data_IF_910454258259
#
_entry.id   IF_910454258259
#
_cell.length_a   1.000
_cell.length_b   1.000
_cell.length_c   1.000
_cell.angle_alpha   90.00
_cell.angle_beta   90.00
_cell.angle_gamma   90.00
#
_symmetry.space_group_name_H-M   'P 1'
#
loop_
_entity.id
_entity.type
_entity.pdbx_description
1 polymer ?
#
# COMPACT_ATOMS: atom_id res chain seq x y z
N UNK A 1 -18.31 -8.64 -24.32
CA UNK A 1 -18.35 -10.36 -24.06
C UNK A 1 -19.44 -10.49 -23.10
N UNK A 2 -20.34 -12.12 -23.54
CA UNK A 2 -21.40 -11.98 -22.69
C UNK A 2 -21.31 -12.09 -21.47
N UNK A 3 -21.83 -12.48 -20.05
CA UNK A 3 -21.78 -11.71 -18.95
C UNK A 3 -22.33 -14.03 -18.96
N UNK A 4 -21.22 -14.33 -18.67
CA UNK A 4 -20.84 -16.07 -17.90
C UNK A 4 -22.15 -16.09 -17.04
N UNK A 5 -23.17 -17.26 -16.93
CA UNK A 5 -24.30 -17.48 -16.13
C UNK A 5 -23.51 -18.15 -14.81
N UNK A 6 -24.11 -17.24 -14.45
CA UNK A 6 -23.59 -17.88 -12.76
C UNK A 6 -23.96 -18.71 -11.89
N UNK A 7 -23.14 -19.88 -11.86
CA UNK A 7 -23.68 -21.15 -11.39
C UNK A 7 -23.74 -21.60 -10.26
N UNK A 8 -24.53 -21.82 -9.34
CA UNK A 8 -24.39 -21.83 -7.84
C UNK A 8 -24.57 -23.15 -7.67
N UNK A 9 -23.58 -23.91 -6.30
CA UNK A 9 -23.77 -24.83 -5.81
C UNK A 9 -24.50 -24.39 -4.44
N UNK A 10 -25.60 -25.44 -4.38
CA UNK A 10 -26.97 -25.86 -3.01
C UNK A 10 -27.48 -26.87 -2.93
N UNK A 11 -27.15 -27.74 -1.90
CA UNK A 11 -27.35 -29.03 -2.03
C UNK A 11 -26.33 -29.51 -2.36
N UNK A 12 -26.84 -30.51 -2.85
CA UNK A 12 -26.37 -32.12 -3.58
C UNK A 12 -26.37 -31.07 -5.52
N UNK A 13 -26.43 -30.23 -5.86
CA UNK A 13 -26.54 -29.80 -7.26
C UNK A 13 -25.95 -28.54 -7.47
N UNK A 14 -25.60 -28.26 -8.91
CA UNK A 14 -25.34 -27.00 -9.25
C UNK A 14 -26.24 -26.61 -10.59
N UNK A 15 -26.96 -25.27 -9.74
CA UNK A 15 -27.68 -24.55 -10.46
C UNK A 15 -27.22 -23.19 -11.15
N UNK A 16 -28.37 -22.69 -11.84
CA UNK A 16 -28.13 -21.57 -12.62
C UNK A 16 -28.53 -20.12 -11.58
N UNK A 17 -28.14 -19.04 -11.15
CA UNK A 17 -28.78 -18.29 -10.06
C UNK A 17 -29.77 -18.11 -10.43
N UNK A 18 -30.19 -17.46 -12.08
CA UNK A 18 -31.46 -16.67 -11.70
C UNK A 18 -33.01 -18.14 -12.44
N UNK A 19 -31.98 -19.37 -12.15
CA UNK A 19 -33.10 -20.77 -12.03
C UNK A 19 -33.60 -20.23 -10.53
N UNK A 20 -32.84 -20.39 -9.42
CA UNK A 20 -32.66 -20.57 -7.84
C UNK A 20 -33.16 -19.53 -7.47
N UNK A 21 -33.39 -18.25 -8.37
CA UNK A 21 -34.48 -16.86 -7.93
C UNK A 21 -35.46 -17.03 -7.86
N UNK A 22 -35.90 -17.39 -9.65
CA UNK A 22 -36.82 -17.13 -10.45
C UNK A 22 -38.37 -18.54 -10.38
N UNK A 23 -37.50 -19.21 -9.75
CA UNK A 23 -38.44 -20.92 -9.83
C UNK A 23 -38.81 -20.86 -8.42
N UNK A 24 -40.12 -21.62 -8.29
CA UNK A 24 -40.61 -22.03 -7.51
C UNK A 24 -39.64 -23.19 -6.23
N UNK A 25 -39.28 -23.94 -7.05
CA UNK A 25 -38.72 -24.97 -6.53
C UNK A 25 -37.39 -24.25 -6.45
N UNK A 26 -36.72 -23.34 -6.54
CA UNK A 26 -35.59 -22.69 -6.59
C UNK A 26 -35.27 -21.87 -4.90
N UNK A 27 -36.96 -21.60 -5.21
CA UNK A 27 -37.12 -20.79 -3.84
C UNK A 27 -36.73 -21.11 -2.80
N UNK A 28 -37.66 -22.59 -2.95
CA UNK A 28 -37.79 -23.63 -1.76
C UNK A 28 -36.34 -24.85 -1.48
N UNK A 29 -35.13 -24.29 -2.34
CA UNK A 29 -33.85 -25.46 -2.32
C UNK A 29 -33.41 -23.74 -1.52
N UNK A 30 -33.55 -23.01 -1.69
CA UNK A 30 -32.82 -21.85 -1.02
C UNK A 30 -33.25 -21.22 0.72
N UNK A 31 -35.06 -21.71 1.03
CA UNK A 31 -35.34 -21.69 1.62
C UNK A 31 -34.79 -22.68 3.33
N UNK A 32 -34.23 -24.14 2.21
CA UNK A 32 -34.56 -25.09 2.83
C UNK A 32 -32.48 -25.38 3.45
N UNK A 33 -31.44 -24.55 2.10
CA UNK A 33 -30.59 -24.36 2.38
C UNK A 33 -30.21 -23.07 3.65
N UNK A 34 -31.22 -22.23 3.58
CA UNK A 34 -30.89 -21.15 4.97
C UNK A 34 -30.95 -21.91 6.02
N UNK A 35 -32.08 -22.80 6.21
CA UNK A 35 -32.44 -23.63 7.54
C UNK A 35 -31.24 -24.53 7.80
N UNK A 36 -30.03 -24.76 7.14
CA UNK A 36 -28.78 -25.80 7.37
C UNK A 36 -27.69 -25.24 7.76
N UNK A 37 -26.60 -25.72 8.12
CA UNK A 37 -25.35 -25.23 8.64
C UNK A 37 -24.50 -24.74 6.94
N UNK A 38 -24.76 -25.46 5.96
CA UNK A 38 -24.76 -25.35 4.53
C UNK A 38 -24.40 -24.38 3.69
N UNK A 39 -23.42 -23.12 3.54
CA UNK A 39 -23.65 -21.84 2.73
C UNK A 39 -23.81 -22.90 0.94
N UNK A 40 -24.92 -21.64 0.11
CA UNK A 40 -24.47 -21.94 -1.15
C UNK A 40 -23.04 -21.31 -1.59
N UNK A 41 -22.84 -21.99 -2.98
CA UNK A 41 -21.15 -21.40 -3.18
C UNK A 41 -21.30 -21.01 -4.39
N UNK A 42 -20.79 -19.97 -5.46
CA UNK A 42 -20.53 -19.51 -6.92
C UNK A 42 -19.61 -20.41 -7.08
N UNK A 43 -19.85 -20.89 -8.53
CA UNK A 43 -18.87 -21.87 -8.95
C UNK A 43 -18.17 -20.85 -10.19
N UNK A 44 -18.01 -20.03 -9.87
CA UNK A 44 -16.89 -19.30 -11.27
C UNK A 44 -15.25 -19.48 -10.81
N UNK A 45 -14.92 -20.04 -9.34
CA UNK A 45 -13.62 -20.60 -9.79
C UNK A 45 -13.83 -22.04 -8.97
N UNK A 46 -12.40 -22.72 -9.35
CA UNK A 46 -12.83 -23.86 -8.79
C UNK A 46 -12.34 -24.13 -7.11
N UNK A 47 -13.16 -25.06 -6.81
CA UNK A 47 -13.77 -24.57 -5.34
C UNK A 47 -15.40 -24.15 -5.03
N UNK A 48 -15.07 -22.75 -5.50
CA UNK A 48 -16.13 -22.04 -5.87
C UNK A 48 -16.40 -20.87 -4.30
N UNK A 49 -16.96 -19.81 -4.27
CA UNK A 49 -17.01 -19.02 -3.30
C UNK A 49 -18.08 -18.64 -2.58
N UNK A 50 -18.13 -18.82 -1.23
CA UNK A 50 -19.74 -18.97 -0.55
C UNK A 50 -20.21 -17.51 -0.72
N UNK A 51 -21.57 -18.03 -0.46
CA UNK A 51 -22.65 -16.80 -0.71
C UNK A 51 -23.90 -16.99 0.26
N UNK A 52 -24.70 -15.79 0.47
CA UNK A 52 -24.94 -16.02 1.47
C UNK A 52 -26.66 -15.79 1.18
N UNK A 53 -27.34 -16.74 1.73
CA UNK A 53 -28.81 -17.29 1.19
C UNK A 53 -29.50 -16.07 1.85
N UNK A 54 -30.21 -14.75 1.64
CA UNK A 54 -31.18 -13.84 2.04
C UNK A 54 -32.51 -13.83 2.10
N UNK A 55 -33.34 -12.69 3.10
CA UNK A 55 -34.78 -12.67 2.91
C UNK A 55 -35.39 -11.44 2.65
N UNK A 56 -35.97 -11.23 1.60
CA UNK A 56 -37.10 -9.91 1.49
C UNK A 56 -38.15 -10.34 1.42
N UNK A 57 -38.83 -10.44 2.32
CA UNK A 57 -40.77 -10.41 2.27
C UNK A 57 -40.53 -12.01 2.28
N UNK A 58 -41.66 -12.36 1.68
CA UNK A 58 -41.64 -13.84 0.84
C UNK A 58 -40.64 -14.83 0.08
N UNK A 59 -39.70 -13.49 -0.41
CA UNK A 59 -38.85 -14.26 -1.05
C UNK A 59 -37.03 -14.58 -1.11
N UNK A 60 -36.69 -15.13 -0.90
CA UNK A 60 -35.10 -15.35 -0.81
C UNK A 60 -34.12 -15.40 -2.18
N UNK A 61 -33.36 -14.70 -2.15
CA UNK A 61 -32.50 -13.78 -2.64
C UNK A 61 -31.05 -14.45 -2.42
N UNK A 62 -30.10 -14.35 -3.32
CA UNK A 62 -28.69 -14.84 -3.09
C UNK A 62 -28.17 -13.39 -3.42
N UNK A 63 -26.72 -13.22 -2.20
CA UNK A 63 -25.76 -12.45 -2.53
C UNK A 63 -24.41 -12.99 -1.98
N UNK A 64 -23.38 -12.38 -2.63
CA UNK A 64 -22.17 -12.49 -1.87
C UNK A 64 -21.71 -12.55 -0.84
N UNK A 65 -21.14 -12.94 -0.02
CA UNK A 65 -20.81 -12.40 1.64
C UNK A 65 -19.61 -11.20 1.51
N UNK A 66 -19.69 -10.38 2.36
CA UNK A 66 -19.72 -9.38 2.49
C UNK A 66 -18.13 -9.10 2.30
N UNK A 67 -16.95 -8.39 1.83
CA UNK A 67 -16.32 -8.15 1.41
C UNK A 67 -15.30 -9.71 0.60
N UNK A 68 -15.78 -10.41 0.44
CA UNK A 68 -15.71 -11.69 -0.95
C UNK A 68 -15.73 -11.43 -2.45
N UNK A 69 -16.14 -9.91 -2.60
CA UNK A 69 -15.80 -9.87 -4.08
C UNK A 69 -14.82 -10.13 -4.92
N UNK A 70 -13.92 -10.10 -4.34
CA UNK A 70 -12.30 -10.24 -4.47
C UNK A 70 -11.77 -11.58 -5.39
N UNK A 71 -12.83 -12.70 -4.33
CA UNK A 71 -12.91 -14.36 -4.61
C UNK A 71 -13.29 -14.29 -5.87
N UNK A 72 -14.44 -13.94 -6.40
CA UNK A 72 -15.10 -14.19 -7.86
C UNK A 72 -14.14 -13.80 -8.99
N UNK A 73 -14.87 -14.45 -10.22
CA UNK A 73 -13.89 -14.64 -11.44
C UNK A 73 -14.27 -13.25 -11.75
N UNK A 74 -13.28 -12.34 -12.45
CA UNK A 74 -13.37 -11.11 -13.00
C UNK A 74 -14.73 -10.75 -13.81
N UNK A 75 -15.26 -11.92 -14.26
CA UNK A 75 -16.63 -11.75 -15.52
C UNK A 75 -17.84 -12.52 -14.70
N UNK A 76 -17.83 -12.47 -12.93
CA UNK A 76 -19.30 -12.71 -12.39
C UNK A 76 -19.51 -11.81 -12.17
N UNK A 77 -21.08 -11.87 -11.87
CA UNK A 77 -22.09 -10.98 -11.67
C UNK A 77 -21.79 -11.09 -10.18
N UNK A 78 -21.15 -11.14 -9.12
CA UNK A 78 -20.86 -10.84 -8.01
C UNK A 78 -19.00 -10.56 -7.57
N UNK A 79 -18.20 -10.52 -8.79
CA UNK A 79 -16.90 -9.66 -8.69
C UNK A 79 -17.27 -8.13 -8.35
N UNK A 80 -16.21 -7.98 -6.86
CA UNK A 80 -16.07 -6.56 -6.76
C UNK A 80 -14.72 -6.11 -6.77
N UNK A 81 -13.90 -5.49 -7.50
CA UNK A 81 -13.02 -4.43 -7.56
C UNK A 81 -12.18 -4.26 -6.44
N UNK A 82 -11.92 -5.14 -5.24
CA UNK A 82 -11.09 -4.52 -4.02
C UNK A 82 -9.87 -4.94 -4.11
N UNK A 83 -9.22 -4.53 -4.72
CA UNK A 83 -7.50 -5.43 -4.90
C UNK A 83 -7.10 -5.21 -3.68
N UNK A 84 -6.56 -6.19 -2.58
CA UNK A 84 -5.68 -6.44 -1.54
C UNK A 84 -4.24 -6.18 -2.15
N UNK A 85 -3.97 -5.80 -3.68
CA UNK A 85 -3.25 -5.59 -4.20
C UNK A 85 -2.40 -4.17 -4.17
N UNK A 86 -3.17 -3.47 -3.95
CA UNK A 86 -3.06 -1.88 -3.63
C UNK A 86 -4.02 -1.08 -2.66
N UNK A 87 -3.51 0.30 -2.30
CA UNK A 87 -4.79 0.77 -1.29
C UNK A 87 -4.68 2.17 -2.13
N UNK A 88 -4.33 2.38 -3.35
CA UNK A 88 -4.58 3.39 -4.44
C UNK A 88 -6.16 3.71 -4.78
N UNK A 89 -7.01 2.09 -4.44
CA UNK A 89 -8.43 2.28 -4.34
C UNK A 89 -9.28 2.90 -3.77
N UNK A 90 -8.47 3.68 -2.48
CA UNK A 90 -9.36 4.74 -2.15
C UNK A 90 -9.42 6.29 -2.22
N UNK A 91 -8.50 6.15 -3.26
CA UNK A 91 -8.87 7.87 -4.10
C UNK A 91 -10.06 7.77 -4.81
N UNK A 92 -10.75 8.68 -4.53
CA UNK A 92 -12.27 8.86 -5.57
C UNK A 92 -11.41 9.71 -6.95
N UNK A 93 -12.09 9.72 -7.64
CA UNK A 93 -12.22 10.25 -9.37
C UNK A 93 -11.20 11.67 -9.07
N UNK A 94 -10.39 12.28 -10.07
CA UNK A 94 -9.42 13.20 -9.84
C UNK A 94 -8.20 13.22 -9.30
N UNK A 95 -8.27 12.34 -7.94
CA UNK A 95 -7.09 12.36 -7.23
C UNK A 95 -5.74 12.45 -8.09
N UNK A 96 -5.55 11.09 -8.53
CA UNK A 96 -4.40 10.30 -9.44
C UNK A 96 -5.32 10.38 -10.82
N UNK A 97 -4.52 11.20 -11.99
CA UNK A 97 -5.13 11.01 -12.97
C UNK A 97 -4.18 10.71 -13.91
N UNK A 98 -3.78 9.83 -15.09
CA UNK A 98 -3.31 9.63 -15.88
C UNK A 98 -3.48 10.49 -17.16
N UNK A 99 -2.86 11.57 -17.82
CA UNK A 99 -2.55 12.25 -18.76
C UNK A 99 -2.92 11.32 -20.28
N UNK A 100 -2.48 11.85 -21.73
CA UNK A 100 -2.84 11.50 -22.35
C UNK A 100 -0.96 11.71 -23.05
N UNK A 101 -0.56 11.87 -22.13
CA UNK A 101 1.16 12.45 -22.73
C UNK A 101 1.74 11.10 -21.87
N UNK A 102 1.05 10.30 -20.96
CA UNK A 102 1.55 9.71 -19.77
C UNK A 102 2.49 9.90 -18.45
N UNK A 103 1.68 11.48 -18.18
CA UNK A 103 2.21 12.09 -16.86
C UNK A 103 1.36 11.39 -16.19
N UNK A 104 1.25 11.24 -14.82
CA UNK A 104 0.40 11.26 -14.09
C UNK A 104 0.23 12.63 -13.26
N UNK A 105 -1.23 13.15 -13.18
CA UNK A 105 -1.61 14.24 -12.15
C UNK A 105 -2.07 14.40 -10.91
N UNK A 106 -1.77 14.82 -9.55
CA UNK A 106 -1.96 14.65 -8.73
C UNK A 106 -2.58 15.78 -8.41
N UNK A 107 -3.41 15.34 -7.40
CA UNK A 107 -4.22 16.44 -6.20
C UNK A 107 -3.48 16.34 -5.51
N UNK A 108 -1.95 16.83 -4.94
CA UNK A 108 -1.29 16.86 -3.91
C UNK A 108 -1.60 18.21 -3.16
N UNK A 109 -1.74 17.44 -1.90
CA UNK A 109 -1.57 18.01 -0.50
C UNK A 109 -0.97 17.64 1.14
N UNK A 110 0.77 18.15 0.41
CA UNK A 110 1.48 18.22 1.52
C UNK A 110 1.38 18.28 2.88
N UNK A 111 0.67 18.88 3.04
CA UNK A 111 0.04 19.76 4.37
C UNK A 111 -0.58 19.04 5.35
N UNK A 112 -1.36 17.27 4.81
CA UNK A 112 -2.18 17.05 5.57
C UNK A 112 -1.23 15.97 6.48
N UNK A 113 -1.70 16.12 7.74
CA UNK A 113 -1.38 15.02 8.61
C UNK A 113 -2.15 14.42 9.59
N UNK A 114 -3.37 14.66 8.93
CA UNK A 114 -4.73 13.74 9.53
C UNK A 114 -4.87 12.36 8.95
N UNK A 115 -5.46 11.62 9.00
CA UNK A 115 -6.27 10.31 8.43
C UNK A 115 -7.31 11.02 7.74
N UNK A 116 -7.85 10.80 6.23
CA UNK A 116 -9.07 11.16 5.28
C UNK A 116 -9.46 10.29 5.19
N UNK A 117 -11.29 11.07 5.13
CA UNK A 117 -12.27 9.26 4.90
C UNK A 117 -12.17 9.02 3.33
N UNK A 118 -12.51 8.17 2.93
CA UNK A 118 -12.71 7.62 1.58
C UNK A 118 -14.00 8.08 1.04
N UNK A 119 -14.33 8.59 -0.12
CA UNK A 119 -13.30 8.57 -1.02
C UNK A 119 -12.46 9.64 -0.63
N UNK A 120 -11.12 9.36 -1.34
CA UNK A 120 -10.11 10.22 -1.05
C UNK A 120 -9.61 11.28 -1.95
N UNK A 121 -9.44 12.75 -1.45
CA UNK A 121 -10.09 13.53 -2.63
C UNK A 121 -8.41 13.84 -3.10
N UNK A 122 -7.71 14.13 -2.02
CA UNK A 122 -5.99 14.82 -2.39
C UNK A 122 -4.65 13.49 -1.92
N UNK A 123 -3.99 13.64 -2.85
CA UNK A 123 -2.87 13.18 -2.27
C UNK A 123 -1.81 13.29 -1.16
N UNK A 124 -1.69 12.88 -0.22
CA UNK A 124 -0.93 13.46 0.82
C UNK A 124 0.55 12.83 1.07
N UNK A 125 1.40 13.21 1.62
CA UNK A 125 3.02 12.75 1.72
C UNK A 125 3.27 11.04 1.51
N UNK A 126 2.04 10.47 2.19
CA UNK A 126 2.54 8.87 2.31
C UNK A 126 2.05 8.60 1.11
N UNK A 127 0.75 9.19 0.41
CA UNK A 127 0.63 8.64 -1.10
C UNK A 127 1.66 9.34 -2.37
N UNK A 128 2.50 10.18 -2.05
CA UNK A 128 3.25 10.78 -2.88
C UNK A 128 4.38 9.93 -2.78
N UNK A 129 5.07 9.16 -1.51
CA UNK A 129 5.99 8.69 -1.37
C UNK A 129 5.33 7.02 -2.35
N UNK A 130 4.52 6.59 -2.09
CA UNK A 130 3.97 5.28 -2.23
C UNK A 130 4.02 5.28 -3.88
N UNK A 131 3.52 6.68 -4.60
CA UNK A 131 3.29 7.03 -5.90
C UNK A 131 4.95 6.80 -6.75
N UNK A 132 5.54 7.65 -6.13
CA UNK A 132 6.80 7.28 -6.31
C UNK A 132 7.26 6.22 -6.16
N UNK A 133 7.20 5.46 -5.47
CA UNK A 133 7.61 3.74 -5.00
C UNK A 133 7.06 2.96 -5.98
N UNK A 134 5.80 2.59 -6.80
CA UNK A 134 5.15 2.44 -7.85
C UNK A 134 5.51 3.10 -8.87
N UNK A 135 6.10 4.37 -9.16
CA UNK A 135 6.78 4.53 -10.76
C UNK A 135 7.83 4.45 -10.84
N UNK A 136 9.10 4.51 -10.32
CA UNK A 136 9.89 3.76 -10.11
C UNK A 136 10.16 2.39 -10.07
N UNK A 137 9.45 1.03 -9.73
CA UNK A 137 9.21 -0.07 -9.60
C UNK A 137 9.55 -0.61 -8.71
N UNK A 138 10.36 0.51 -7.40
CA UNK A 138 11.17 0.24 -5.84
C UNK A 138 10.22 -0.66 -5.36
N UNK A 139 8.84 -0.92 -5.48
CA UNK A 139 7.70 -1.91 -4.83
C UNK A 139 7.65 -3.56 -5.80
N UNK A 140 8.89 -3.73 -6.60
CA UNK A 140 8.96 -5.31 -7.48
C UNK A 140 10.61 -5.28 -7.30
N UNK A 141 10.29 -6.86 -7.21
CA UNK A 141 11.71 -7.40 -7.08
C UNK A 141 11.98 -9.04 -8.17
N UNK A 142 12.31 -8.91 -8.96
CA UNK A 142 12.27 -9.82 -10.07
C UNK A 142 13.20 -11.24 -9.73
N UNK A 143 13.17 -12.43 -9.73
CA UNK A 143 14.03 -13.53 -9.38
C UNK A 143 15.17 -12.91 -9.65
N UNK A 144 16.50 -13.67 -9.21
CA UNK A 144 17.89 -12.94 -9.46
C UNK A 144 18.32 -11.80 -10.07
N UNK A 145 17.75 -11.06 -9.46
CA UNK A 145 17.95 -9.44 -9.86
C UNK A 145 19.05 -9.29 -8.54
N UNK A 146 19.85 -8.36 -9.01
CA UNK A 146 20.91 -7.82 -8.58
C UNK A 146 20.85 -6.73 -7.45
N UNK A 147 21.37 -6.69 -6.73
CA UNK A 147 20.93 -5.72 -5.36
C UNK A 147 21.31 -4.37 -5.65
N UNK A 148 20.47 -3.56 -5.32
CA UNK A 148 20.25 -2.01 -5.50
C UNK A 148 21.24 -1.46 -4.93
N UNK A 149 21.39 -0.70 -5.48
CA UNK A 149 22.45 0.19 -5.12
C UNK A 149 21.55 1.60 -4.44
N UNK A 150 21.90 2.83 -3.27
CA UNK A 150 21.17 4.02 -3.06
C UNK A 150 21.54 4.63 -4.42
N UNK A 151 22.49 4.79 -5.38
CA UNK A 151 22.63 5.45 -6.67
C UNK A 151 21.43 4.68 -7.64
N UNK A 152 20.84 3.36 -7.99
CA UNK A 152 20.15 3.13 -9.04
C UNK A 152 18.89 3.09 -8.22
N UNK A 153 18.70 3.51 -6.89
CA UNK A 153 17.50 4.00 -6.08
C UNK A 153 17.24 5.49 -6.60
N UNK A 154 17.70 6.61 -6.36
CA UNK A 154 17.77 7.63 -6.51
C UNK A 154 17.55 7.86 -7.86
N UNK A 155 18.19 7.33 -9.10
CA UNK A 155 17.90 7.55 -10.58
C UNK A 155 16.38 7.09 -10.63
N UNK A 156 15.83 6.33 -10.63
CA UNK A 156 14.68 5.81 -10.74
C UNK A 156 13.93 6.47 -9.90
N UNK A 157 13.72 7.25 -9.18
CA UNK A 157 12.96 8.05 -8.23
C UNK A 157 12.92 9.60 -8.50
N UNK A 158 13.98 9.95 -9.07
CA UNK A 158 13.89 11.38 -9.74
C UNK A 158 13.48 10.80 -11.32
N UNK A 159 13.51 9.98 -12.38
CA UNK A 159 13.48 9.88 -13.30
C UNK A 159 11.49 9.43 -12.99
N UNK A 160 10.86 8.94 -12.48
CA UNK A 160 9.19 9.08 -11.79
C UNK A 160 8.90 10.24 -11.39
N UNK A 161 9.80 11.18 -10.73
CA UNK A 161 9.44 12.25 -9.84
C UNK A 161 9.09 13.39 -11.40
N UNK A 162 9.60 12.81 -12.47
CA UNK A 162 9.76 13.72 -13.85
C UNK A 162 8.50 13.94 -14.34
N UNK A 163 7.68 12.75 -13.82
CA UNK A 163 6.58 11.98 -14.71
C UNK A 163 5.26 12.71 -14.13
N UNK A 164 5.37 12.68 -12.87
CA UNK A 164 4.16 13.07 -12.18
C UNK A 164 4.44 14.73 -11.38
N UNK A 165 3.15 15.41 -11.55
CA UNK A 165 2.55 16.44 -11.79
C UNK A 165 2.04 16.27 -10.36
N UNK A 166 1.97 17.83 -9.45
CA UNK A 166 1.25 18.86 -8.86
C UNK A 166 0.95 19.93 -9.72
N UNK A 167 -0.05 20.19 -9.80
CA UNK A 167 -0.95 21.64 -10.26
C UNK A 167 -0.41 21.26 -11.72
N UNK A 168 0.82 22.48 -12.22
CA UNK A 168 1.10 23.13 -13.30
C UNK A 168 2.85 22.29 -13.29
N UNK A 169 3.30 22.03 -11.80
CA UNK A 169 4.72 21.74 -12.16
C UNK A 169 4.67 20.14 -11.92
N UNK A 170 6.39 20.13 -12.54
CA UNK A 170 6.53 18.93 -12.00
C UNK A 170 7.26 18.26 -10.44
N UNK A 171 6.72 17.07 -9.89
CA UNK A 171 7.19 16.96 -8.83
C UNK A 171 8.88 17.00 -8.58
N UNK A 172 9.57 16.64 -10.01
CA UNK A 172 10.98 16.61 -9.40
C UNK A 172 11.31 18.18 -9.52
N UNK A 173 10.43 19.43 -9.84
CA UNK A 173 11.02 20.85 -9.54
C UNK A 173 11.05 21.00 -7.82
N UNK A 174 10.33 20.44 -6.99
CA UNK A 174 10.17 20.31 -5.41
C UNK A 174 10.74 19.26 -5.11
N UNK A 175 11.28 17.98 -5.32
CA UNK A 175 12.47 17.13 -4.95
C UNK A 175 13.72 16.78 -5.05
N UNK A 176 14.28 16.82 -4.03
CA UNK A 176 15.48 16.78 -3.74
C UNK A 176 16.24 15.16 -3.33
N UNK A 177 16.87 14.58 -3.88
CA UNK A 177 17.72 13.15 -3.78
C UNK A 177 18.88 13.53 -3.70
N UNK A 178 19.78 13.04 -2.71
CA UNK A 178 20.78 13.42 -1.94
C UNK A 178 21.81 12.35 -3.12
N UNK A 179 23.26 13.05 -3.47
CA UNK A 179 24.34 11.53 -4.23
C UNK A 179 24.43 10.72 -3.28
N UNK A 180 25.15 9.88 -3.54
CA UNK A 180 25.94 8.89 -2.35
C UNK A 180 27.15 9.84 -1.69
N UNK A 181 27.06 10.42 -0.25
CA UNK A 181 27.59 10.57 0.34
C UNK A 181 29.12 9.78 0.18
N UNK A 182 30.43 9.99 0.23
CA UNK A 182 32.05 9.55 0.48
C UNK A 182 32.59 10.14 1.39
N UNK A 183 32.94 9.65 2.30
CA UNK A 183 33.90 10.22 3.31
C UNK A 183 35.39 10.33 2.86
N UNK A 184 35.97 9.50 2.07
CA UNK A 184 37.13 9.30 1.01
C UNK A 184 37.46 10.79 -0.19
N UNK A 185 35.99 10.83 0.01
CA UNK A 185 35.97 11.97 -1.82
C UNK A 185 35.76 13.18 -1.23
N UNK A 186 35.02 13.74 0.64
CA UNK A 186 34.82 14.85 0.56
C UNK A 186 33.49 15.08 0.19
N UNK A 187 33.10 14.51 -0.97
CA UNK A 187 31.76 14.96 -1.49
C UNK A 187 30.42 14.92 -0.51
N UNK A 188 29.67 15.76 -0.65
CA UNK A 188 28.47 16.20 0.11
C UNK A 188 27.52 16.91 -0.58
N UNK A 189 26.34 16.58 -0.95
CA UNK A 189 25.10 17.28 -1.31
C UNK A 189 24.51 17.91 -0.36
N UNK A 190 24.37 18.02 1.11
CA UNK A 190 24.36 18.93 1.81
C UNK A 190 24.04 20.78 1.49
N UNK A 191 25.92 21.10 1.28
CA UNK A 191 25.20 22.55 0.45
C UNK A 191 24.50 23.11 -0.30
N UNK A 192 24.23 21.45 -1.58
CA UNK A 192 23.11 21.81 -2.25
C UNK A 192 21.29 21.86 -2.21
N UNK A 193 21.72 20.77 -1.45
CA UNK A 193 20.76 20.46 -0.46
C UNK A 193 19.58 21.87 0.63
N UNK A 194 20.53 22.63 0.75
CA UNK A 194 20.66 23.55 1.61
C UNK A 194 19.93 25.03 1.15
N UNK A 195 20.86 24.69 -0.22
CA UNK A 195 20.33 26.01 -1.00
C UNK A 195 19.09 25.74 -1.59
N UNK A 196 19.02 24.58 -2.28
CA UNK A 196 17.31 23.86 -2.81
C UNK A 196 16.27 24.64 -1.81
N UNK A 197 16.59 24.08 -0.39
CA UNK A 197 15.75 24.13 0.81
C UNK A 197 15.13 25.91 0.73
N UNK A 198 16.12 26.67 0.40
CA UNK A 198 16.05 28.20 0.64
C UNK A 198 15.42 29.14 -0.86
N UNK A 199 15.88 27.99 -1.84
CA UNK A 199 15.19 28.52 -3.03
C UNK A 199 13.73 28.30 -3.07
N UNK A 200 12.86 27.41 -2.58
CA UNK A 200 11.45 27.38 -2.54
C UNK A 200 10.89 27.90 -1.84
N UNK A 201 9.64 28.27 -2.39
CA UNK A 201 8.82 29.19 -1.58
C UNK A 201 7.62 28.48 -0.79
N UNK A 202 7.54 27.53 -0.96
CA UNK A 202 6.72 26.04 0.05
C UNK A 202 7.25 25.26 0.33
N UNK A 203 6.69 23.82 0.23
CA UNK A 203 7.79 22.97 0.90
C UNK A 203 8.33 22.22 -0.33
N UNK A 204 9.78 22.57 0.45
CA UNK A 204 10.67 21.21 -0.45
C UNK A 204 10.71 20.18 0.02
N UNK A 205 10.61 19.04 -1.09
CA UNK A 205 10.75 17.53 -0.71
C UNK A 205 11.97 16.93 -0.54
N UNK A 206 12.47 16.17 0.47
CA UNK A 206 13.68 15.54 0.54
C UNK A 206 13.66 14.04 0.13
N UNK A 207 14.14 13.52 -0.73
CA UNK A 207 13.29 11.93 -0.94
C UNK A 207 15.10 11.22 -0.10
N UNK A 208 15.05 10.49 0.80
CA UNK A 208 16.44 9.73 1.01
C UNK A 208 16.03 8.77 2.03
N UNK A 209 17.16 7.39 2.99
CA UNK A 209 17.05 6.64 3.34
C UNK A 209 17.47 7.09 4.53
N UNK A 210 16.20 6.72 5.94
CA UNK A 210 16.50 6.78 7.08
C UNK A 210 17.69 6.41 7.59
N UNK A 211 18.66 7.39 8.72
CA UNK A 211 19.83 6.79 8.94
C UNK A 211 19.17 6.96 10.70
N UNK A 212 18.64 7.86 11.29
CA UNK A 212 18.51 8.24 12.89
C UNK A 212 17.35 8.91 13.19
N UNK A 213 16.59 8.51 13.93
CA UNK A 213 15.92 9.58 14.82
C UNK A 213 16.19 9.70 16.19
N UNK A 214 16.65 10.67 16.72
CA UNK A 214 17.07 11.56 17.99
C UNK A 214 15.73 11.93 18.66
N UNK A 215 15.56 11.54 19.91
CA UNK A 215 14.74 12.26 20.65
C UNK A 215 15.47 13.53 21.64
N UNK A 216 14.94 14.81 21.69
CA UNK A 216 15.63 15.69 22.58
C UNK A 216 14.49 15.89 23.78
N UNK A 217 14.51 17.38 23.90
CA UNK A 217 13.30 17.43 25.40
C UNK A 217 11.75 17.96 24.86
N UNK A 218 12.05 18.38 23.13
CA UNK A 218 10.57 19.08 22.92
C UNK A 218 10.48 18.86 21.54
N UNK A 219 11.30 17.64 20.88
CA UNK A 219 11.41 17.79 19.36
C UNK A 219 12.12 16.42 18.98
N UNK A 220 12.20 15.76 17.85
CA UNK A 220 12.61 14.82 17.04
C UNK A 220 13.98 15.66 16.11
N UNK A 221 14.99 15.33 16.13
CA UNK A 221 15.93 15.15 15.59
C UNK A 221 16.33 14.53 14.35
N UNK A 222 15.75 14.78 13.10
CA UNK A 222 15.42 13.45 11.96
C UNK A 222 17.03 13.83 11.38
N UNK A 223 17.60 12.27 11.22
CA UNK A 223 19.15 11.85 9.93
C UNK A 223 18.76 11.61 9.22
N UNK A 224 19.12 11.99 7.84
CA UNK A 224 19.47 11.01 6.76
C UNK A 224 20.30 10.73 6.59
N UNK A 225 20.55 9.80 5.74
CA UNK A 225 21.74 8.97 5.04
C UNK A 225 22.29 10.16 4.03
N UNK A 226 23.36 10.27 3.67
CA UNK A 226 23.82 10.75 2.53
C UNK A 226 23.50 12.82 2.61
N UNK A 227 22.74 13.14 3.91
CA UNK A 227 23.32 14.23 4.24
C UNK A 227 23.19 14.46 5.46
N UNK A 228 25.34 14.25 5.35
CA UNK A 228 25.63 14.27 6.66
C UNK A 228 25.63 16.13 7.96
N UNK A 229 24.99 16.06 8.48
CA UNK A 229 25.08 17.65 9.28
C UNK A 229 23.89 18.07 8.72
N UNK A 230 22.91 18.15 8.04
CA UNK A 230 21.73 18.72 7.51
C UNK A 230 21.05 18.73 9.11
N UNK A 231 20.64 19.94 9.44
CA UNK A 231 19.92 19.58 10.81
C UNK A 231 18.07 20.26 10.34
N UNK A 232 17.92 18.44 10.42
CA UNK A 232 16.14 18.41 10.42
C UNK A 232 15.56 18.41 11.73
N UNK A 233 14.31 19.18 12.25
CA UNK A 233 13.31 19.08 13.50
C UNK A 233 12.17 18.78 13.45
N UNK A 234 11.67 18.14 13.82
CA UNK A 234 10.19 17.18 13.83
C UNK A 234 9.91 17.81 15.03
N UNK A 235 8.92 18.82 15.31
CA UNK A 235 8.33 18.99 16.77
C UNK A 235 7.46 17.82 17.33
N UNK A 236 7.15 17.82 18.69
CA UNK A 236 6.49 16.44 19.31
C UNK A 236 5.21 16.32 18.68
N UNK A 237 4.63 17.25 18.63
CA UNK A 237 3.28 17.49 18.22
C UNK A 237 2.94 16.69 17.00
N UNK A 238 4.18 17.35 15.81
CA UNK A 238 4.33 16.91 14.06
C UNK A 238 4.28 15.08 14.55
N UNK A 239 5.02 14.98 15.20
CA UNK A 239 5.49 13.33 15.37
C UNK A 239 4.60 12.87 15.87
N UNK A 240 3.62 13.32 16.82
CA UNK A 240 2.23 12.16 17.43
C UNK A 240 1.25 12.34 16.19
N UNK A 241 1.07 13.49 15.22
CA UNK A 241 -0.16 13.57 13.96
C UNK A 241 0.30 12.71 13.15
N UNK A 242 1.66 12.67 12.70
CA UNK A 242 2.24 12.09 11.36
C UNK A 242 2.18 10.22 12.02
N UNK A 243 2.64 9.88 13.43
CA UNK A 243 2.20 8.70 13.61
C UNK A 243 1.03 7.83 13.92
N UNK A 244 0.04 8.96 14.09
CA UNK A 244 -1.50 8.80 14.13
C UNK A 244 -2.06 8.76 12.72
N UNK A 245 -1.74 9.57 11.92
CA UNK A 245 -1.87 9.34 10.14
C UNK A 245 -1.69 7.66 9.83
N UNK A 246 -0.60 7.53 9.82
CA UNK A 246 0.29 6.41 9.53
C UNK A 246 0.22 4.88 10.07
N UNK A 247 -0.15 5.46 11.52
CA UNK A 247 -0.74 3.87 12.20
C UNK A 247 0.70 3.09 12.57
N UNK A 248 1.63 3.40 12.66
CA UNK A 248 3.30 2.97 13.02
C UNK A 248 3.88 4.22 13.69
N UNK A 249 4.22 3.73 15.32
CA UNK A 249 5.10 4.82 15.46
C UNK A 249 6.60 4.56 15.40
N UNK A 250 6.88 5.05 14.37
CA UNK A 250 8.25 4.92 13.79
C UNK A 250 9.27 5.90 14.45
N UNK A 251 8.49 6.95 15.48
CA UNK A 251 9.71 7.98 16.28
C UNK A 251 10.02 7.02 17.48
N UNK A 252 9.01 6.87 18.19
CA UNK A 252 9.09 5.62 19.45
C UNK A 252 10.20 4.42 19.10
N UNK A 253 9.79 3.88 17.70
CA UNK A 253 10.22 2.67 17.61
C UNK A 253 10.67 2.87 15.83
N UNK A 254 11.67 3.35 15.97
CA UNK A 254 12.43 3.72 14.19
C UNK A 254 12.59 2.36 13.34
N UNK A 255 12.32 2.21 12.10
CA UNK A 255 12.60 0.87 11.71
C UNK A 255 14.54 1.13 11.42
N UNK A 256 15.34 -0.31 10.79
CA UNK A 256 16.02 -0.17 10.73
C UNK A 256 16.44 0.28 9.63
N UNK A 257 16.16 0.19 7.91
CA UNK A 257 15.71 0.15 7.08
C UNK A 257 14.80 1.10 6.61
N UNK A 258 14.55 1.96 6.37
CA UNK A 258 13.60 3.19 5.47
C UNK A 258 14.23 4.41 4.58
N UNK A 259 13.04 4.35 3.85
CA UNK A 259 12.97 5.67 2.83
C UNK A 259 12.09 6.77 3.44
N UNK A 260 12.49 8.00 3.29
CA UNK A 260 11.68 8.92 3.73
C UNK A 260 11.94 10.02 3.09
N UNK A 261 10.19 10.31 2.71
CA UNK A 261 9.66 11.72 1.90
C UNK A 261 9.66 12.77 3.22
N UNK A 262 10.55 14.12 3.28
CA UNK A 262 10.84 14.78 4.17
C UNK A 262 9.79 15.86 3.41
N UNK A 263 9.36 17.19 4.11
CA UNK A 263 8.50 18.14 4.05
C UNK A 263 9.40 19.13 4.65
N UNK A 264 9.90 20.13 4.07
CA UNK A 264 11.21 20.94 4.86
C UNK A 264 11.14 22.32 4.76
N UNK A 265 11.36 23.04 5.62
CA UNK A 265 11.41 24.46 5.45
C UNK A 265 12.43 25.24 6.21
N UNK A 266 12.78 26.55 5.98
CA UNK A 266 13.81 26.89 6.87
C UNK A 266 13.42 27.09 8.13
N UNK A 267 13.89 27.06 8.87
CA UNK A 267 13.62 26.86 10.58
C UNK A 267 14.26 28.24 10.96
N UNK A 268 13.62 28.39 12.01
CA UNK A 268 13.79 30.05 12.31
C UNK A 268 15.39 30.83 12.79
N UNK A 269 16.61 29.55 12.91
CA UNK A 269 17.45 29.91 12.92
C UNK A 269 18.27 29.22 11.60
N UNK A 270 19.57 29.97 11.45
CA UNK A 270 20.23 30.06 9.74
C UNK A 270 20.86 28.37 10.30
N UNK A 271 20.55 27.69 8.84
CA UNK A 271 20.83 26.40 8.58
C UNK A 271 20.68 25.26 9.71
N UNK A 272 19.40 25.74 10.26
CA UNK A 272 18.77 24.56 10.78
C UNK A 272 17.18 24.54 10.01
N UNK A 273 16.18 23.35 9.96
CA UNK A 273 15.00 23.47 9.00
C UNK A 273 13.97 22.48 9.86
N UNK A 274 13.26 23.03 9.24
CA UNK A 274 11.62 22.72 10.67
C UNK A 274 10.76 21.31 9.55
N UNK A 275 10.79 20.10 10.12
CA UNK A 275 9.81 18.87 9.43
C UNK A 275 8.77 19.56 9.32
N UNK A 276 8.31 19.34 8.54
CA UNK A 276 6.65 20.32 8.51
C UNK A 276 5.62 19.06 8.29
N UNK A 277 6.01 17.84 7.55
CA UNK A 277 5.94 16.60 7.70
C UNK A 277 6.57 15.31 6.83
N UNK A 278 6.40 14.57 6.73
CA UNK A 278 7.12 12.98 6.60
C UNK A 278 6.16 11.44 6.66
N UNK A 279 6.62 11.39 5.12
CA UNK A 279 6.28 9.84 4.79
C UNK A 279 7.31 8.85 5.19
N UNK A 280 6.99 7.95 6.00
CA UNK A 280 8.26 6.98 6.03
C UNK A 280 7.50 5.87 6.14
N UNK A 281 8.98 4.82 4.65
CA UNK A 281 8.59 3.73 4.09
C UNK A 281 9.23 2.61 4.61
N UNK A 282 9.07 1.67 5.80
CA UNK A 282 9.99 0.60 6.18
C UNK A 282 10.59 -0.02 5.15
N UNK A 283 11.64 -0.39 4.61
CA UNK A 283 12.38 -1.23 3.89
C UNK A 283 13.18 -2.60 4.57
N UNK A 284 13.60 -3.31 3.74
CA UNK A 284 14.93 -3.77 3.64
C UNK A 284 16.12 -3.43 3.70
N UNK A 285 17.35 -3.69 3.61
CA UNK A 285 18.68 -3.26 3.33
C UNK A 285 18.69 -3.40 1.46
N UNK A 286 18.02 -3.90 0.77
CA UNK A 286 17.86 -3.52 -0.52
C UNK A 286 16.85 -2.62 -1.05
N UNK A 287 16.13 -1.59 -0.01
CA UNK A 287 15.19 -1.10 -0.43
C UNK A 287 14.29 -1.86 -1.00
N UNK A 288 13.65 -3.10 -0.76
CA UNK A 288 12.59 -3.52 -0.55
C UNK A 288 11.12 -3.18 0.14
N UNK A 289 10.10 -2.92 -0.16
CA UNK A 289 9.65 -2.44 1.16
C UNK A 289 9.08 -3.64 2.11
N UNK A 290 9.43 -3.42 3.11
CA UNK A 290 9.58 -4.35 3.90
C UNK A 290 8.66 -3.86 5.38
N UNK A 291 7.86 -3.93 6.29
CA UNK A 291 7.63 -3.58 7.47
C UNK A 291 8.52 -3.86 9.01
N UNK A 292 8.81 -5.35 8.93
CA UNK A 292 9.58 -5.77 9.83
C UNK A 292 9.94 -6.40 9.38
N UNK A 293 11.01 -7.12 10.46
CA UNK A 293 12.41 -8.06 10.11
C UNK A 293 11.77 -9.83 9.72
N UNK A 294 10.15 -10.02 9.77
CA UNK A 294 9.83 -11.15 9.24
C UNK A 294 9.40 -11.28 8.32
N UNK A 295 8.56 -9.96 7.45
CA UNK A 295 8.16 -9.71 6.41
C UNK A 295 9.54 -10.05 5.23
N UNK A 296 10.40 -8.95 5.79
CA UNK A 296 11.76 -9.21 4.94
C UNK A 296 12.32 -10.76 5.19
N UNK A 297 12.35 -11.43 5.94
CA UNK A 297 12.50 -12.67 6.17
C UNK A 297 12.21 -13.60 4.82
N UNK A 298 10.70 -13.28 4.66
CA UNK A 298 9.68 -14.00 3.77
C UNK A 298 10.07 -13.72 2.67
N UNK A 299 10.29 -12.17 1.95
CA UNK A 299 10.60 -11.69 0.97
C UNK A 299 12.01 -12.60 0.36
N UNK A 300 12.91 -12.69 1.59
CA UNK A 300 14.40 -12.98 0.54
C UNK A 300 14.11 -14.88 0.66
N UNK A 301 13.58 -15.31 1.34
CA UNK A 301 13.21 -16.26 1.04
C UNK A 301 12.58 -16.81 -0.28
N UNK A 302 11.41 -16.13 -0.34
CA UNK A 302 10.90 -16.34 -1.82
C UNK A 302 11.02 -15.81 -2.73
N UNK A 303 12.58 -14.86 -2.76
CA UNK A 303 12.90 -14.43 -3.85
C UNK A 303 14.28 -15.63 -3.96
N UNK A 304 14.96 -16.36 -2.55
CA UNK A 304 16.01 -17.48 -3.19
C UNK A 304 15.30 -18.48 -3.63
N UNK A 305 13.80 -18.54 -3.12
CA UNK A 305 12.99 -19.77 -4.25
C UNK A 305 12.45 -19.10 -5.69
N UNK A 306 13.48 -18.48 -6.31
CA UNK A 306 12.98 -17.85 -7.83
C UNK A 306 11.73 -17.22 -7.65
N UNK A 307 11.08 -16.79 -7.18
CA UNK A 307 9.92 -15.93 -7.24
C UNK A 307 10.41 -14.40 -7.55
N UNK A 308 9.71 -13.64 -8.25
CA UNK A 308 9.51 -12.33 -8.58
C UNK A 308 8.24 -11.98 -7.36
N UNK A 309 8.20 -10.79 -6.83
CA UNK A 309 7.47 -10.33 -5.81
C UNK A 309 6.56 -8.60 -5.78
N UNK A 310 6.49 -8.97 -5.61
CA UNK A 310 5.57 -7.18 -5.46
C UNK A 310 4.98 -6.85 -4.10
N UNK A 311 5.20 -5.26 -3.59
CA UNK A 311 5.08 -5.09 -2.44
C UNK A 311 3.57 -4.12 -2.87
N UNK A 312 2.08 -4.35 -2.52
CA UNK A 312 1.37 -3.70 -2.54
C UNK A 312 1.00 -2.68 -1.87
N UNK A 313 1.27 -1.50 -2.05
CA UNK A 313 1.31 0.00 -1.24
C UNK A 313 0.02 0.43 -1.10
N UNK A 314 0.29 1.25 0.37
CA UNK A 314 -1.09 1.48 0.89
C UNK A 314 -1.72 2.89 0.28
N UNK A 315 -0.65 4.06 -0.06
CA UNK A 315 -1.14 5.20 -0.58
C UNK A 315 -1.59 5.58 1.05
N UNK A 316 -2.70 6.80 1.11
CA UNK A 316 -3.43 7.16 1.99
C UNK A 316 -4.78 6.57 2.48
N UNK A 317 -4.79 5.05 1.78
CA UNK A 317 -5.92 4.09 2.67
C UNK A 317 -6.21 3.97 3.82
N UNK A 318 -6.55 3.65 4.69
CA UNK A 318 -7.20 3.40 6.17
C UNK A 318 -5.72 2.29 6.76
N UNK A 319 -4.70 3.25 7.77
CA UNK A 319 -3.76 1.99 7.97
C UNK A 319 -4.01 0.67 8.53
N UNK A 320 -5.61 0.31 8.93
CA UNK A 320 -6.94 -0.50 9.26
C UNK A 320 -6.70 -1.72 8.42
N UNK A 321 -6.92 -1.28 6.68
CA UNK A 321 -7.42 -1.87 5.70
C UNK A 321 -6.26 -3.04 5.27
N UNK A 322 -6.42 -4.59 5.41
CA UNK A 322 -5.94 -5.19 5.49
C UNK A 322 -5.19 -5.68 3.92
N UNK A 323 -4.08 -5.09 3.62
CA UNK A 323 -3.14 -5.66 2.26
C UNK A 323 -2.71 -6.90 1.90
N UNK A 324 -2.69 -7.60 1.29
CA UNK A 324 -1.57 -8.86 1.09
C UNK A 324 -0.27 -7.97 1.29
N UNK A 325 0.90 -8.81 1.66
CA UNK A 325 2.23 -8.62 2.05
C UNK A 325 3.00 -8.43 0.89
N UNK A 326 3.06 -9.47 -0.08
CA UNK A 326 3.25 -9.57 -1.25
C UNK A 326 2.68 -9.95 -2.01
N UNK A 327 2.14 -9.91 -3.51
CA UNK A 327 2.42 -10.68 -4.72
C UNK A 327 3.00 -11.13 -5.33
N UNK A 328 3.10 -12.62 -5.12
CA UNK A 328 4.14 -13.38 -6.41
C UNK A 328 3.64 -13.28 -8.17
N UNK A 329 4.81 -12.32 -8.94
CA UNK A 329 4.17 -12.42 -9.98
C UNK A 329 4.22 -13.82 -10.38
N UNK A 330 3.24 -13.77 -11.25
CA UNK A 330 3.39 -15.25 -12.65
C UNK A 330 2.97 -14.57 -13.33
N UNK A 331 2.78 -16.09 -14.18
CA UNK A 331 2.28 -15.81 -15.71
C UNK A 331 0.75 -15.09 -15.49
N UNK A 332 -0.26 -15.29 -14.51
CA UNK A 332 -1.60 -15.41 -14.62
C UNK A 332 -1.79 -14.14 -13.63
N UNK A 333 -2.90 -14.99 -12.61
CA UNK A 333 -3.17 -13.87 -11.64
C UNK A 333 -1.84 -13.89 -10.41
N UNK A 334 -1.40 -12.83 -9.81
CA UNK A 334 -0.88 -12.75 -9.01
C UNK A 334 -0.95 -13.51 -7.65
N UNK A 335 -0.25 -14.40 -7.12
CA UNK A 335 -0.39 -15.32 -5.84
C UNK A 335 -0.29 -14.27 -4.42
N UNK A 336 -1.26 -14.16 -3.70
CA UNK A 336 -1.07 -12.97 -2.51
C UNK A 336 -0.19 -13.76 -1.52
N UNK A 337 0.51 -13.20 -0.94
CA UNK A 337 1.19 -13.61 0.22
C UNK A 337 0.67 -12.58 2.01
N UNK A 338 0.55 -13.71 2.69
CA UNK A 338 0.33 -12.53 3.94
C UNK A 338 1.41 -13.37 5.31
N UNK A 339 1.77 -12.65 5.75
CA UNK A 339 3.18 -12.76 6.62
C UNK A 339 1.53 -12.32 8.31
N UNK A 340 1.60 -13.07 9.06
CA UNK A 340 0.75 -12.92 9.72
C UNK A 340 2.09 -13.14 11.19
N UNK A 341 2.41 -11.61 11.12
CA UNK A 341 3.55 -11.34 12.68
C UNK A 341 2.97 -10.31 12.78
N UNK A 342 3.35 -9.43 14.04
CA UNK A 342 2.34 -8.07 14.77
C UNK A 342 3.69 -7.20 14.03
N UNK A 343 2.50 -6.23 14.37
CA UNK A 343 2.47 -4.82 13.19
C UNK A 343 2.60 -3.70 14.35
N UNK A 344 2.45 -4.00 15.53
CA UNK A 344 2.16 -2.62 15.81
C UNK A 344 0.58 -2.16 15.96
N UNK A 345 -0.01 -2.47 14.95
CA UNK A 345 -1.44 -2.25 14.71
C UNK A 345 -2.16 -3.67 14.71
N UNK A 346 -2.92 -3.59 15.96
CA UNK A 346 -3.67 -4.45 16.45
C UNK A 346 -5.16 -5.18 15.52
N UNK A 347 -5.49 -3.96 15.37
CA UNK A 347 -6.52 -3.74 13.96
C UNK A 347 -6.02 -4.60 13.02
N UNK A 348 -5.25 -4.04 12.05
CA UNK A 348 -4.76 -4.70 10.66
C UNK A 348 -3.77 -6.03 11.09
N UNK A 349 -3.50 -5.63 11.82
CA UNK A 349 -2.86 -7.58 12.46
C UNK A 349 -4.44 -8.55 12.08
N UNK A 350 -5.37 -8.25 13.10
CA UNK A 350 -6.64 -8.79 13.21
C UNK A 350 -6.89 -8.85 11.90
N UNK A 351 -7.67 -7.78 10.76
CA UNK A 351 -7.90 -7.64 9.41
C UNK A 351 -7.22 -8.79 8.90
N UNK A 352 -5.90 -9.00 8.92
CA UNK A 352 -4.92 -9.30 7.84
C UNK A 352 -5.13 -11.27 8.40
N UNK A 353 -5.32 -11.50 9.46
CA UNK A 353 -5.69 -13.02 9.90
C UNK A 353 -6.94 -13.38 9.21
N UNK A 354 -8.27 -12.40 9.40
CA UNK A 354 -9.39 -13.01 8.60
C UNK A 354 -9.65 -12.54 7.41
N UNK A 355 -8.80 -11.89 6.62
CA UNK A 355 -8.60 -12.09 5.60
C UNK A 355 -7.76 -13.33 4.59
N UNK A 356 -6.78 -13.35 5.44
CA UNK A 356 -6.34 -14.58 4.94
C UNK A 356 -7.17 -16.14 5.41
N UNK A 357 -7.70 -16.13 6.46
CA UNK A 357 -8.57 -17.36 6.77
C UNK A 357 -9.24 -16.75 6.19
N UNK A 358 -10.61 -16.11 5.22
CA UNK A 358 -11.29 -16.03 4.57
C UNK A 358 -10.54 -17.08 3.17
N UNK A 359 -9.55 -16.05 2.49
CA UNK A 359 -9.10 -16.91 1.59
C UNK A 359 -8.68 -18.18 1.55
N UNK A 360 -8.29 -18.51 2.47
CA UNK A 360 -7.83 -20.35 2.66
C UNK A 360 -9.55 -20.79 2.73
N UNK A 361 -10.40 -20.70 3.16
CA UNK A 361 -11.42 -21.22 3.87
C UNK A 361 -12.24 -21.38 2.04
N UNK A 362 -12.17 -20.16 0.99
CA UNK A 362 -12.93 -20.42 0.10
C UNK A 362 -11.84 -20.93 -1.07
N UNK A 363 -10.58 -21.96 -0.85
CA UNK A 363 -9.48 -22.53 -1.27
C UNK A 363 -8.86 -21.35 -2.30
N UNK A 364 -9.21 -20.28 -2.44
CA UNK A 364 -8.21 -19.20 -3.00
C UNK A 364 -6.52 -20.00 -3.32
N UNK A 365 -5.62 -19.44 -4.40
CA UNK A 365 -4.59 -19.38 -3.88
C UNK A 365 -3.94 -18.16 -3.35
N UNK A 366 -3.22 -18.85 -2.13
CA UNK A 366 -2.79 -17.62 -0.78
C UNK A 366 -1.98 -18.62 -0.53
N UNK A 367 -0.65 -17.81 -0.18
CA UNK A 367 0.60 -18.03 0.86
C UNK A 367 0.03 -17.62 1.95
N UNK A 368 0.96 -18.02 3.35
CA UNK A 368 0.25 -17.57 4.70
C UNK A 368 1.53 -18.29 5.33
N UNK A 369 2.34 -17.11 6.20
CA UNK A 369 3.32 -17.56 6.78
C UNK A 369 2.92 -16.78 8.09
N UNK A 370 2.47 -18.11 9.21
CA UNK A 370 2.73 -17.67 10.61
C UNK A 370 3.89 -17.30 11.27
N UNK A 371 3.94 -16.44 12.46
CA UNK A 371 4.97 -16.19 13.56
C UNK A 371 5.93 -16.92 13.36
#
# INVERSE_FOLDING_TARGET
MKPQVQRIEVGSGVHTAEWLVSTRAGQELLANCRKSDRRPRCMCVPGGVEMYVGRRGGLFYLSRMPGTGFLHADNCDSVEDTSFFSGAGAYGPGAILEKDDGCLSIAGNLDIRERMEEPIAEVSIDGVLDLLMEQSVLNQISAGADHRSWLSVRERVLEAAAWIRMGNHSLADSLFAPERYSRDTGVSSVPDCESFLKAQAGHALIFAPLKELRLTTYSWQLVLKHLPGLRLWVAKEVAEEIEARCGTPYFGTPPTYALCLVAAKPGRREGNYTVTNLACLPTDANYFPCRNDREAAVARRLIEEGKSLLRPLRFDSDPAQPLADFAILSSGTPDPVFVLSPSGNDELDAAKRSLASLMQRNHSRVQVFNE
#
